data_IF_630116445961
#
_entry.id   IF_630116445961
#
_cell.length_a   1.000
_cell.length_b   1.000
_cell.length_c   1.000
_cell.angle_alpha   90.00
_cell.angle_beta   90.00
_cell.angle_gamma   90.00
#
_symmetry.space_group_name_H-M   'P 1'
#
loop_
_entity.id
_entity.type
_entity.pdbx_description
1 polymer ?
#
# COMPACT_ATOMS: atom_id res chain seq x y z
N UNK A 1 -4.12 0.37 -0.62
CA UNK A 1 -3.92 -0.61 0.12
C UNK A 1 -5.39 -1.08 0.94
N UNK A 2 -6.04 -0.55 1.61
CA UNK A 2 -7.01 -0.68 2.69
C UNK A 2 -8.41 -1.41 1.76
N UNK A 3 -8.75 -0.79 1.07
CA UNK A 3 -9.88 -1.41 0.12
C UNK A 3 -9.96 -1.89 -1.33
N UNK A 4 -8.42 -1.84 -1.58
CA UNK A 4 -8.48 -2.21 -3.24
C UNK A 4 -8.20 -3.93 -3.16
N UNK A 5 -8.88 -5.04 -3.84
CA UNK A 5 -8.77 -6.33 -4.30
C UNK A 5 -7.70 -6.39 -5.11
N UNK A 6 -6.41 -6.10 -4.49
CA UNK A 6 -5.35 -6.79 -5.47
C UNK A 6 -5.03 -8.01 -5.72
N UNK A 7 -4.98 -8.39 -6.99
CA UNK A 7 -4.92 -9.60 -7.93
C UNK A 7 -3.49 -10.06 -7.79
N UNK A 8 -2.53 -9.34 -7.77
CA UNK A 8 -1.37 -9.85 -7.51
C UNK A 8 -0.88 -10.32 -5.90
N UNK A 9 -1.86 -9.60 -4.98
CA UNK A 9 -1.93 -10.59 -3.35
C UNK A 9 -3.13 -12.28 -3.78
N UNK A 10 -3.94 -11.55 -4.21
CA UNK A 10 -4.86 -12.51 -4.45
C UNK A 10 -4.22 -14.18 -5.23
N UNK A 11 -3.53 -13.56 -5.74
CA UNK A 11 -2.86 -15.20 -6.66
C UNK A 11 -1.96 -15.51 -6.09
N UNK A 12 -0.62 -14.50 -5.08
CA UNK A 12 0.05 -15.33 -4.29
C UNK A 12 0.10 -16.12 -3.01
N UNK A 13 -0.86 -15.44 -2.23
CA UNK A 13 -1.75 -15.66 -0.97
C UNK A 13 -2.93 -15.71 -0.77
N UNK A 14 -3.64 -15.67 -1.86
CA UNK A 14 -5.80 -15.62 -1.77
C UNK A 14 -6.27 -14.89 -0.97
N UNK A 15 -7.17 -14.95 0.00
CA UNK A 15 -8.30 -14.20 0.55
C UNK A 15 -7.73 -13.26 2.10
N UNK A 16 -6.71 -14.69 2.62
CA UNK A 16 -6.04 -14.55 3.88
C UNK A 16 -4.89 -13.49 3.93
N UNK A 17 -4.49 -13.58 2.17
CA UNK A 17 -3.19 -12.42 2.26
C UNK A 17 -4.15 -11.16 2.02
N UNK A 18 -4.56 -10.85 1.05
CA UNK A 18 -5.91 -10.07 0.84
C UNK A 18 -6.49 -9.12 2.51
N UNK A 19 -6.70 -9.73 2.50
CA UNK A 19 -7.19 -9.38 4.12
C UNK A 19 -6.14 -8.65 4.98
N UNK A 20 -5.07 -9.76 5.06
CA UNK A 20 -3.71 -9.15 5.91
C UNK A 20 -2.92 -7.80 5.33
N UNK A 21 -3.18 -7.81 4.13
CA UNK A 21 -3.04 -6.69 3.80
C UNK A 21 -3.52 -5.19 3.79
N UNK A 22 -5.27 -5.31 3.93
CA UNK A 22 -5.87 -4.46 3.92
C UNK A 22 -6.39 -4.30 5.29
N UNK A 23 -5.89 -4.92 6.51
CA UNK A 23 -5.74 -5.26 7.81
C UNK A 23 -4.52 -4.31 8.34
N UNK A 24 -3.67 -4.74 7.71
CA UNK A 24 -2.03 -4.07 7.76
C UNK A 24 -2.26 -2.80 7.66
N UNK A 25 -2.59 -2.61 6.38
CA UNK A 25 -2.59 -1.05 5.36
C UNK A 25 -3.50 -0.22 6.63
N UNK A 26 -4.88 -0.68 7.34
CA UNK A 26 -5.94 -0.15 8.13
C UNK A 26 -4.95 0.48 9.46
N UNK A 27 -3.81 -0.20 10.04
CA UNK A 27 -3.39 0.02 11.24
C UNK A 27 -2.34 1.03 10.75
N UNK A 28 -1.82 0.92 9.72
CA UNK A 28 -0.59 1.86 8.90
C UNK A 28 -1.51 3.36 9.40
N UNK A 29 -2.73 3.78 8.79
CA UNK A 29 -3.41 4.72 9.05
C UNK A 29 -3.86 5.21 10.34
N UNK A 30 -4.66 3.55 11.28
CA UNK A 30 -4.53 4.48 12.55
C UNK A 30 -3.46 4.51 13.35
N UNK A 31 -2.55 4.41 12.90
CA UNK A 31 -1.60 4.99 13.67
C UNK A 31 -0.61 6.27 13.31
N UNK A 32 -1.79 6.90 12.53
CA UNK A 32 -1.42 8.25 12.03
C UNK A 32 -0.22 8.27 10.34
N UNK A 33 -0.63 6.98 9.73
CA UNK A 33 0.23 7.07 8.53
C UNK A 33 1.84 7.45 8.49
N UNK A 34 2.44 7.17 7.63
CA UNK A 34 4.41 6.96 7.28
C UNK A 34 5.01 8.29 8.06
N UNK A 35 4.07 9.43 7.93
CA UNK A 35 4.34 11.15 8.67
C UNK A 35 4.52 10.64 10.37
N UNK A 36 4.51 9.58 11.04
CA UNK A 36 4.40 9.15 12.22
C UNK A 36 5.03 8.16 12.57
N UNK A 37 5.75 7.97 13.81
CA UNK A 37 6.37 6.70 14.28
C UNK A 37 5.96 5.64 13.68
N UNK A 38 4.97 5.81 14.80
CA UNK A 38 4.09 4.66 14.69
C UNK A 38 3.25 4.10 13.79
N UNK A 39 3.30 4.75 12.44
CA UNK A 39 2.57 4.35 11.14
C UNK A 39 3.85 3.53 10.56
N UNK A 40 5.22 4.18 10.85
CA UNK A 40 6.33 3.88 9.72
C UNK A 40 6.65 2.53 10.62
N UNK A 41 6.46 2.14 11.91
CA UNK A 41 6.53 0.77 12.70
C UNK A 41 5.68 -0.15 12.43
N UNK A 42 4.65 0.15 11.89
CA UNK A 42 3.21 -0.06 11.78
C UNK A 42 3.28 -0.64 9.85
N UNK A 43 3.97 -0.07 9.03
CA UNK A 43 4.39 0.10 7.78
C UNK A 43 5.65 -1.40 7.76
N UNK A 44 6.14 -1.34 8.84
CA UNK A 44 7.34 -2.74 8.59
C UNK A 44 6.89 -3.57 9.26
N UNK A 45 5.78 -3.88 9.88
CA UNK A 45 5.35 -4.88 10.51
C UNK A 45 4.21 -5.59 9.36
N UNK A 46 3.66 -5.22 8.80
CA UNK A 46 2.72 -5.12 7.38
C UNK A 46 4.05 -5.59 6.29
N UNK A 47 4.85 -4.98 6.00
CA UNK A 47 5.93 -5.13 5.04
C UNK A 47 6.56 -6.93 5.39
N UNK A 48 6.77 -7.07 6.61
CA UNK A 48 7.28 -8.27 7.18
C UNK A 48 6.23 -9.61 6.86
N UNK A 49 5.13 -9.17 7.32
CA UNK A 49 4.17 -9.92 6.97
C UNK A 49 3.29 -10.45 5.38
N UNK A 50 3.49 -9.67 4.53
CA UNK A 50 3.35 -9.83 3.40
C UNK A 50 4.87 -10.48 2.45
N UNK A 51 6.41 -10.36 3.13
CA UNK A 51 6.85 -11.33 3.06
C UNK A 51 6.58 -12.51 3.40
N UNK A 52 6.59 -12.67 4.80
CA UNK A 52 6.11 -13.95 4.86
C UNK A 52 5.47 -14.64 4.50
N UNK A 53 4.21 -14.25 3.97
CA UNK A 53 2.98 -14.59 2.99
C UNK A 53 3.53 -14.92 1.40
N UNK A 54 4.93 -14.84 0.97
CA UNK A 54 5.10 -14.24 -0.44
C UNK A 54 4.52 -13.66 -1.03
N UNK A 55 3.75 -12.69 -0.60
CA UNK A 55 3.02 -11.71 -1.08
C UNK A 55 3.98 -10.35 -1.81
N UNK A 56 3.16 -9.56 -2.52
CA UNK A 56 3.40 -8.23 -2.62
C UNK A 56 1.87 -7.16 -2.82
N UNK A 57 2.11 -6.08 -2.31
CA UNK A 57 0.55 -5.52 -2.76
C UNK A 57 1.15 -4.63 -4.22
N UNK A 58 1.30 -5.63 -5.37
CA UNK A 58 1.71 -5.04 -6.25
C UNK A 58 0.61 -3.97 -7.63
N UNK A 59 -0.72 -4.63 -7.27
CA UNK A 59 -1.68 -3.63 -7.86
C UNK A 59 -1.61 -2.86 -7.12
N UNK A 60 -1.25 -2.57 -6.18
CA UNK A 60 -1.64 -0.88 -5.39
C UNK A 60 -0.36 -0.21 -5.66
N UNK A 61 0.73 -0.68 -5.49
CA UNK A 61 1.90 -0.47 -5.87
C UNK A 61 1.63 0.70 -7.37
N UNK A 62 1.29 -0.33 -8.58
CA UNK A 62 1.14 0.15 -9.78
C UNK A 62 -0.08 1.30 -9.51
N UNK A 63 -1.17 1.12 -9.34
CA UNK A 63 -2.01 2.55 -8.85
C UNK A 63 -1.42 3.65 -8.48
N UNK A 64 -0.71 3.31 -7.08
CA UNK A 64 0.06 4.17 -6.73
C UNK A 64 0.77 5.25 -7.81
N UNK A 65 1.89 4.46 -8.31
CA UNK A 65 2.74 4.89 -9.50
C UNK A 65 1.64 5.86 -10.24
N UNK A 66 1.06 4.83 -10.76
CA UNK A 66 -0.11 5.48 -11.99
C UNK A 66 -0.66 7.11 -11.81
N UNK A 67 -1.26 7.21 -10.09
CA UNK A 67 -1.51 7.86 -9.66
C UNK A 67 -1.12 9.48 -9.62
N UNK A 68 0.16 9.11 -9.01
CA UNK A 68 1.42 9.96 -8.91
C UNK A 68 1.63 10.98 -10.33
N UNK A 69 2.00 9.63 -11.70
CA UNK A 69 2.16 9.94 -12.64
C UNK A 69 1.01 11.21 -13.03
N UNK A 70 -0.05 10.98 -13.00
CA UNK A 70 -1.63 11.94 -13.31
C UNK A 70 -1.21 13.13 -12.70
N UNK A 71 -0.80 13.42 -11.36
CA UNK A 71 -1.15 13.98 -10.62
C UNK A 71 0.39 15.49 -11.49
N UNK A 72 1.48 14.42 -11.70
CA UNK A 72 2.50 14.96 -12.50
C UNK A 72 2.57 15.70 -13.66
N UNK A 73 1.72 15.12 -14.16
CA UNK A 73 1.15 15.72 -15.51
C UNK A 73 -0.05 17.04 -15.46
N UNK A 74 -1.29 16.40 -14.98
CA UNK A 74 -1.95 17.55 -14.57
C UNK A 74 -1.60 18.67 -13.41
N UNK A 75 -1.00 18.61 -12.88
CA UNK A 75 0.21 19.64 -12.27
C UNK A 75 1.32 20.14 -12.90
N UNK A 76 0.96 20.73 -13.92
CA UNK A 76 2.11 21.25 -14.54
C UNK A 76 2.76 22.29 -13.26
N UNK A 77 3.59 22.18 -12.96
CA UNK A 77 4.73 23.41 -11.46
C UNK A 77 4.44 24.89 -12.23
N UNK A 78 3.79 25.52 -11.66
CA UNK A 78 3.42 26.55 -12.16
C UNK A 78 4.39 27.37 -12.36
N UNK A 79 5.03 27.92 -13.37
CA UNK A 79 6.25 28.64 -14.09
C UNK A 79 6.84 29.35 -13.26
N UNK A 80 8.08 29.06 -12.97
CA UNK A 80 8.54 30.42 -12.18
C UNK A 80 9.33 30.86 -13.67
#
# INVERSE_FOLDING_TARGET
MTSLTDTCVLSRAGLKGLDAMQDGARAVLNAGGTAHPAGQLALAALDRQMLALNASPGGAADLLAATLFLDRIESPYFKH
#
